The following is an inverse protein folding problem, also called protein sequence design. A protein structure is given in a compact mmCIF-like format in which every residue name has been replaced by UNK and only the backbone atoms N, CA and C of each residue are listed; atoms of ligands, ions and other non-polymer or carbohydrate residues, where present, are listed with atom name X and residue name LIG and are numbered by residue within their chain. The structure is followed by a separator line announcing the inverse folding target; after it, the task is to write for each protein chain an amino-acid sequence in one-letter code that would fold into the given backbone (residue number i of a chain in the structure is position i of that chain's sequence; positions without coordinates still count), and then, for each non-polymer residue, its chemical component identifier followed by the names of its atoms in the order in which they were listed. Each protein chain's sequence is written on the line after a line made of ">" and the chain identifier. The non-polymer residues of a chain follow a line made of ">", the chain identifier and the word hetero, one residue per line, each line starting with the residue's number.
data_IF_912111944351
#
_entry.id   IF_912111944351
#
_cell.length_a   1.000
_cell.length_b   1.000
_cell.length_c   1.000
_cell.angle_alpha   90.00
_cell.angle_beta   90.00
_cell.angle_gamma   90.00
#
_symmetry.space_group_name_H-M   'P 1'
#
loop_
_entity.id
_entity.type
_entity.pdbx_description
1 polymer ?
#
# COMPACT_ATOMS: atom_id res chain seq x y z
N UNK A 1 -23.93 -4.94 -6.54
CA UNK A 1 -23.14 -6.00 -6.30
C UNK A 1 -21.76 -5.68 -6.56
N UNK A 2 -21.12 -5.27 -7.64
CA UNK A 2 -19.71 -4.90 -7.66
C UNK A 2 -18.63 -4.18 -6.64
N UNK A 3 -19.97 -2.82 -6.29
CA UNK A 3 -19.12 -1.73 -5.50
C UNK A 3 -18.24 -1.68 -4.33
N UNK A 4 -18.70 -2.86 -3.56
CA UNK A 4 -18.42 -3.12 -2.20
C UNK A 4 -16.83 -3.81 -2.94
N UNK A 5 -16.78 -4.37 -3.31
CA UNK A 5 -15.10 -5.37 -4.27
C UNK A 5 -14.72 -4.69 -4.88
N UNK A 6 -14.79 -3.18 -4.97
CA UNK A 6 -13.85 -2.19 -5.15
C UNK A 6 -13.01 -1.58 -4.36
N UNK A 7 -14.19 -1.45 -3.11
CA UNK A 7 -13.53 -0.79 -1.60
C UNK A 7 -12.69 -1.57 -0.95
N UNK A 8 -12.95 -2.79 -0.97
CA UNK A 8 -12.14 -3.80 -0.85
C UNK A 8 -10.59 -4.17 -1.47
N UNK A 9 -10.76 -4.08 -2.45
CA UNK A 9 -9.68 -4.10 -3.37
C UNK A 9 -8.70 -2.67 -3.01
N UNK A 10 -9.26 -1.61 -2.77
CA UNK A 10 -8.22 -0.51 -2.41
C UNK A 10 -7.53 -0.65 -1.55
N UNK A 11 -8.34 -1.18 -0.29
CA UNK A 11 -8.07 -1.00 1.13
C UNK A 11 -7.28 -2.08 1.01
N UNK A 12 -7.50 -3.23 0.80
CA UNK A 12 -6.20 -4.27 0.62
C UNK A 12 -4.60 -3.85 -0.16
N UNK A 13 -4.81 -2.92 -1.32
CA UNK A 13 -4.20 -2.63 -2.26
C UNK A 13 -3.55 -1.58 -1.17
N UNK A 14 -3.72 -1.10 -0.20
CA UNK A 14 -3.52 0.13 0.82
C UNK A 14 -2.07 -0.78 2.26
N UNK A 15 -2.87 -1.74 2.13
CA UNK A 15 -2.00 -2.47 3.59
C UNK A 15 -1.04 -3.57 3.19
N UNK A 16 -1.24 -4.14 1.78
CA UNK A 16 -0.38 -4.85 1.06
C UNK A 16 0.09 -4.41 -0.69
N UNK A 17 0.72 -3.46 -0.76
CA UNK A 17 1.40 -3.05 -1.90
C UNK A 17 1.50 -3.55 -2.87
N UNK A 18 2.08 -5.27 -2.86
CA UNK A 18 1.98 -6.29 -4.05
C UNK A 18 0.62 -6.74 -4.52
N UNK A 19 -0.38 -6.75 -3.50
CA UNK A 19 -1.69 -6.79 -3.98
C UNK A 19 -2.22 -5.44 -5.17
N UNK A 20 -1.72 -4.56 -4.60
CA UNK A 20 -2.32 -3.15 -5.70
C UNK A 20 -1.44 -3.12 -6.92
N UNK A 21 0.18 -4.45 -7.30
CA UNK A 21 0.74 -4.12 -8.46
C UNK A 21 -0.42 -5.09 -9.04
N UNK A 22 -0.72 -6.34 -8.15
CA UNK A 22 -0.98 -7.35 -9.27
C UNK A 22 -2.48 -7.00 -9.90
N UNK A 23 -3.16 -6.14 -8.99
CA UNK A 23 -4.36 -5.66 -9.34
C UNK A 23 -4.20 -4.74 -10.57
N UNK A 24 -3.16 -3.83 -10.62
CA UNK A 24 -2.90 -3.07 -11.59
C UNK A 24 -2.66 -3.41 -13.10
N UNK A 25 -1.87 -4.81 -12.85
CA UNK A 25 -1.39 -6.23 -13.97
C UNK A 25 -2.47 -7.09 -14.79
N UNK A 26 -3.48 -7.41 -13.76
CA UNK A 26 -4.23 -7.85 -13.81
C UNK A 26 -5.48 -7.40 -14.79
N UNK A 27 -6.14 -5.90 -14.33
CA UNK A 27 -7.03 -4.86 -14.54
C UNK A 27 -6.63 -4.44 -16.18
N UNK A 28 -5.11 -3.52 -16.03
CA UNK A 28 -4.15 -3.17 -17.18
C UNK A 28 -4.35 -4.00 -18.83
N UNK A 29 -5.81 -3.29 -18.73
CA UNK A 29 -6.06 -4.09 -20.77
C UNK A 29 -7.16 -4.73 -20.58
N UNK A 30 -8.62 -4.47 -19.82
CA UNK A 30 -9.66 -4.76 -19.68
C UNK A 30 -10.45 -3.28 -20.11
N UNK A 31 -11.70 -3.69 -20.19
CA UNK A 31 -12.94 -2.33 -19.97
C UNK A 31 -12.57 -1.27 -19.21
N UNK A 32 -12.88 0.08 -19.96
CA UNK A 32 -12.48 1.74 -19.01
C UNK A 32 -12.80 1.58 -17.56
N UNK A 33 -14.16 0.67 -17.16
CA UNK A 33 -14.32 0.70 -15.24
C UNK A 33 -13.19 0.17 -14.55
N UNK A 34 -12.76 -1.41 -15.68
CA UNK A 34 -11.66 -2.20 -14.79
C UNK A 34 -10.45 -1.33 -14.33
N UNK A 35 -10.30 -0.54 -15.71
CA UNK A 35 -8.85 0.49 -15.92
C UNK A 35 -8.69 1.70 -14.62
N UNK A 36 -9.98 1.83 -14.25
CA UNK A 36 -10.25 2.79 -13.34
C UNK A 36 -9.95 2.26 -11.83
N UNK A 37 -10.61 1.32 -11.68
CA UNK A 37 -10.22 0.12 -10.61
C UNK A 37 -8.37 -0.11 -10.55
N UNK A 38 -7.83 -0.64 -11.63
CA UNK A 38 -6.38 -0.44 -11.73
C UNK A 38 -5.39 0.49 -11.49
N UNK A 39 -5.89 1.70 -11.60
CA UNK A 39 -4.77 2.94 -11.02
C UNK A 39 -5.03 3.53 -10.05
N UNK A 40 -6.65 3.28 -9.29
CA UNK A 40 -6.46 3.63 -7.65
C UNK A 40 -6.24 2.84 -7.12
N UNK A 41 -6.04 1.32 -7.42
CA UNK A 41 -5.45 0.16 -6.26
C UNK A 41 -3.97 0.15 -6.35
N UNK A 42 -3.45 0.93 -7.70
CA UNK A 42 -1.77 1.18 -7.71
C UNK A 42 -1.91 2.17 -6.38
N UNK A 43 -2.21 3.47 -7.38
CA UNK A 43 -2.09 5.02 -6.44
C UNK A 43 -2.47 4.45 -4.63
N UNK A 44 -3.06 3.58 -4.69
CA UNK A 44 -3.29 3.24 -2.82
C UNK A 44 -2.16 2.64 -2.37
N UNK A 45 -1.72 1.63 -3.24
CA UNK A 45 -0.95 0.33 -2.89
C UNK A 45 0.64 1.82 -2.31
N UNK A 46 1.12 2.99 -3.74
CA UNK A 46 1.83 3.62 -3.17
C UNK A 46 1.57 4.90 -2.39
N UNK A 47 0.34 4.60 -1.97
CA UNK A 47 0.34 5.55 -1.19
C UNK A 47 0.89 4.61 0.11
N UNK A 48 0.09 3.53 0.70
CA UNK A 48 0.38 2.70 1.83
C UNK A 48 1.87 2.66 2.13
N UNK A 49 2.75 2.31 0.77
CA UNK A 49 4.04 1.97 0.83
C UNK A 49 4.84 3.20 1.51
N UNK A 50 4.41 4.73 0.95
CA UNK A 50 4.83 6.35 1.58
C UNK A 50 4.90 5.73 2.60
N UNK A 51 3.16 5.75 3.21
CA UNK A 51 3.46 5.66 4.93
C UNK A 51 3.84 4.83 5.82
N UNK A 52 3.77 3.14 5.31
CA UNK A 52 4.39 2.41 5.63
C UNK A 52 6.24 2.60 5.90
N UNK A 53 7.09 3.34 5.03
CA UNK A 53 8.36 3.81 4.57
C UNK A 53 8.09 4.88 6.18
N UNK A 54 7.22 5.88 5.99
CA UNK A 54 7.30 7.39 6.98
C UNK A 54 7.51 6.67 8.09
N UNK A 55 5.99 5.51 8.83
CA UNK A 55 6.01 4.91 10.09
C UNK A 55 7.74 4.21 10.78
N UNK A 56 8.32 3.59 9.20
CA UNK A 56 9.28 2.74 9.69
C UNK A 56 10.44 4.06 10.11
N UNK A 57 10.56 4.60 9.31
CA UNK A 57 11.61 5.69 9.59
C UNK A 57 11.47 6.62 10.76
N UNK A 58 10.32 7.46 10.96
CA UNK A 58 9.94 7.91 12.02
C UNK A 58 9.90 7.41 13.62
N UNK A 59 9.21 5.94 13.74
CA UNK A 59 9.51 4.50 14.55
C UNK A 59 11.13 4.25 14.94
N UNK A 60 11.31 4.21 13.81
CA UNK A 60 13.02 3.17 13.50
C UNK A 60 13.95 4.80 14.26
N UNK A 61 13.38 5.89 13.98
CA UNK A 61 14.70 7.12 14.04
C UNK A 61 13.97 7.13 15.50
N UNK A 62 12.47 7.30 16.40
CA UNK A 62 12.24 7.72 17.23
C UNK A 62 12.75 6.36 18.42
N UNK A 63 12.67 5.04 17.78
CA UNK A 63 13.01 4.08 19.35
C UNK A 63 14.68 4.30 18.53
N UNK A 64 15.83 4.61 18.53
CA UNK A 64 17.03 5.19 18.26
C UNK A 64 17.24 6.21 18.73
N UNK A 65 16.24 7.10 18.77
CA UNK A 65 16.77 8.22 20.06
C UNK A 65 16.13 8.32 21.22
N UNK A 66 15.45 7.38 21.07
CA UNK A 66 15.20 7.23 23.01
C UNK A 66 15.36 5.88 23.68
N UNK A 67 15.77 5.28 22.77
CA UNK A 67 16.69 3.92 23.01
C UNK A 67 18.35 3.66 22.09
N UNK A 68 19.29 4.32 22.29
CA UNK A 68 20.40 4.25 21.66
C UNK A 68 21.28 3.32 22.17
N UNK A 69 21.06 2.29 21.31
CA UNK A 69 21.88 1.02 22.21
C UNK A 69 21.39 -0.71 23.06
N UNK A 70 20.07 -0.77 22.14
CA UNK A 70 19.05 -2.09 22.40
C UNK A 70 20.05 -2.70 21.36
N UNK A 71 20.88 -2.49 20.22
CA UNK A 71 21.11 -3.34 19.14
C UNK A 71 22.45 -3.80 19.30
N UNK A 72 22.89 -3.68 20.66
CA UNK A 72 24.08 -4.47 21.26
C UNK A 72 24.08 -5.79 22.22
N UNK A 73 23.40 -6.29 22.05
CA UNK A 73 22.64 -7.30 22.89
C UNK A 73 22.20 -8.44 22.08
#
# INVERSE_FOLDING_TARGET
>A
MIGWVKYLVYIMSFFIPPVGVITFWIFSGRDEESRDVAKWSFLAAFIGLVVCAIIILTFGATHRAFWPGMDRW
#
